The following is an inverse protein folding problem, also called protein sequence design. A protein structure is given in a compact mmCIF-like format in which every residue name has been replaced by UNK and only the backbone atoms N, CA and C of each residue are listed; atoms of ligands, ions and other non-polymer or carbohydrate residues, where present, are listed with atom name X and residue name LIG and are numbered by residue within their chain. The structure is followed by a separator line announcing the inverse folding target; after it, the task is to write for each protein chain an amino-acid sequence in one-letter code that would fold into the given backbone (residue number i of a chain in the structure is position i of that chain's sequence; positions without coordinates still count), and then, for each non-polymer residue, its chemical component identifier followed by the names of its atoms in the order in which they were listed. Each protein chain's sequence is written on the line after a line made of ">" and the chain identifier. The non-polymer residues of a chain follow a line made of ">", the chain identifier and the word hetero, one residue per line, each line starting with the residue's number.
data_IF_112294490557
#
_entry.id   IF_112294490557
#
_cell.length_a   1.000
_cell.length_b   1.000
_cell.length_c   1.000
_cell.angle_alpha   90.00
_cell.angle_beta   90.00
_cell.angle_gamma   90.00
#
_symmetry.space_group_name_H-M   'P 1'
#
loop_
_entity.id
_entity.type
_entity.pdbx_description
1 polymer ?
#
# COMPACT_ATOMS: atom_id res chain seq x y z
N UNK A 1 9.68 3.50 -13.79
CA UNK A 1 10.26 4.87 -12.95
C UNK A 1 8.54 5.15 -11.79
N UNK A 2 9.66 5.77 -10.90
CA UNK A 2 7.63 6.13 -9.79
C UNK A 2 7.44 7.76 -9.50
N UNK A 3 6.88 7.48 -10.95
CA UNK A 3 6.17 8.69 -10.98
C UNK A 3 4.76 9.11 -10.32
N UNK A 4 4.45 8.19 -9.65
CA UNK A 4 3.48 7.72 -9.13
C UNK A 4 3.25 8.33 -8.12
N UNK A 5 4.30 8.11 -7.17
CA UNK A 5 4.33 8.65 -5.63
C UNK A 5 4.43 10.10 -5.63
N UNK A 6 5.82 10.69 -6.43
CA UNK A 6 5.74 12.09 -6.65
C UNK A 6 4.20 12.78 -7.20
N UNK A 7 3.38 12.30 -7.50
CA UNK A 7 2.49 12.75 -8.22
C UNK A 7 1.16 12.65 -6.80
N UNK A 8 1.28 12.52 -5.69
CA UNK A 8 0.05 12.63 -4.64
C UNK A 8 -0.47 10.77 -4.83
N UNK A 9 -0.01 9.74 -5.57
CA UNK A 9 -0.18 8.35 -5.25
C UNK A 9 0.45 7.76 -4.33
N UNK A 10 -0.06 6.48 -3.62
CA UNK A 10 0.92 6.26 -2.80
C UNK A 10 0.71 4.68 -3.84
N UNK A 11 1.88 3.63 -2.83
CA UNK A 11 2.12 2.07 -3.19
C UNK A 11 1.40 1.37 -1.99
N UNK A 12 0.70 0.62 -1.95
CA UNK A 12 0.19 -0.48 -1.29
C UNK A 12 0.83 -1.93 -1.30
N UNK A 13 1.68 -2.12 0.55
CA UNK A 13 2.19 -3.61 0.48
C UNK A 13 1.73 -4.19 1.10
N UNK A 14 1.47 -5.85 1.07
CA UNK A 14 1.16 -6.20 2.42
C UNK A 14 2.32 -6.45 3.22
N UNK A 15 1.77 -6.23 4.74
CA UNK A 15 2.37 -5.83 5.43
C UNK A 15 3.41 -7.72 5.54
N UNK A 16 2.68 -8.60 5.53
CA UNK A 16 3.19 -10.03 5.87
C UNK A 16 4.27 -10.06 4.75
N UNK A 17 3.94 -10.10 3.54
CA UNK A 17 4.34 -10.48 2.31
C UNK A 17 5.49 -9.87 1.27
N UNK A 18 5.03 -8.37 1.58
CA UNK A 18 5.86 -7.08 1.26
C UNK A 18 5.38 -7.07 -0.46
N UNK A 19 4.13 -7.98 -0.75
CA UNK A 19 3.84 -7.79 -2.13
C UNK A 19 2.98 -6.57 -2.21
N UNK A 20 3.41 -6.22 -3.56
CA UNK A 20 2.05 -4.74 -4.17
C UNK A 20 0.66 -4.94 -3.83
N UNK A 21 -0.07 -4.41 -3.84
CA UNK A 21 -1.38 -4.89 -3.56
C UNK A 21 -2.04 -3.59 -5.00
N UNK A 22 -2.26 -4.61 -5.64
CA UNK A 22 -3.17 -3.65 -7.03
C UNK A 22 -4.15 -4.34 -6.77
N UNK A 23 -4.94 -5.12 -6.09
CA UNK A 23 -6.18 -5.60 -6.03
C UNK A 23 -6.92 -5.47 -5.56
N UNK A 24 -8.26 -5.47 -5.16
CA UNK A 24 -9.09 -5.73 -3.72
C UNK A 24 -8.93 -7.15 -3.49
N UNK A 25 -8.62 -7.86 -4.27
CA UNK A 25 -9.12 -9.47 -4.34
C UNK A 25 -7.32 -9.79 -3.54
N UNK A 26 -6.56 -9.07 -3.35
CA UNK A 26 -5.01 -10.04 -2.58
C UNK A 26 -5.18 -9.52 -1.39
N UNK A 27 -6.61 -8.79 -0.26
CA UNK A 27 -6.17 -8.54 0.90
C UNK A 27 -7.69 -8.32 1.20
N UNK A 28 -8.17 -8.79 2.86
CA UNK A 28 -9.15 -8.98 3.40
C UNK A 28 -9.55 -8.28 4.23
N UNK A 29 -10.56 -8.07 4.45
CA UNK A 29 -10.83 -7.27 5.95
C UNK A 29 -10.40 -7.34 7.15
N UNK A 30 -9.38 -6.36 7.63
CA UNK A 30 -8.56 -6.17 8.77
C UNK A 30 -7.31 -6.72 8.43
N UNK A 31 -6.95 -6.79 7.30
CA UNK A 31 -5.28 -7.47 6.91
C UNK A 31 -4.79 -6.01 6.85
N UNK A 32 -3.48 -5.77 7.54
CA UNK A 32 -2.71 -4.62 7.28
C UNK A 32 -1.86 -4.33 6.40
N UNK A 33 -2.05 -2.95 5.73
CA UNK A 33 -1.27 -2.84 4.62
C UNK A 33 -0.22 -1.72 4.88
N UNK A 34 0.87 -1.22 4.11
CA UNK A 34 1.68 -0.11 4.41
C UNK A 34 1.60 0.77 3.13
N UNK A 35 1.06 1.83 3.23
CA UNK A 35 1.00 2.84 2.34
C UNK A 35 2.58 3.60 2.37
N UNK A 36 3.34 3.30 0.95
CA UNK A 36 4.46 3.90 0.59
C UNK A 36 4.29 5.40 0.02
N UNK A 37 4.51 6.86 0.63
CA UNK A 37 4.16 7.95 -0.07
C UNK A 37 5.47 8.49 0.03
N UNK A 38 5.50 9.86 -0.69
CA UNK A 38 6.81 10.16 -1.45
C UNK A 38 7.68 10.53 -0.12
N UNK A 39 7.00 11.05 1.04
CA UNK A 39 7.89 11.84 2.38
C UNK A 39 7.83 10.43 3.82
N UNK A 40 7.40 8.99 3.28
CA UNK A 40 7.47 8.25 4.25
C UNK A 40 6.96 6.99 3.86
N UNK A 41 6.07 6.22 5.35
CA UNK A 41 5.01 5.54 4.89
C UNK A 41 4.12 5.45 6.23
N UNK A 42 3.06 5.12 5.56
CA UNK A 42 1.94 5.02 6.58
C UNK A 42 1.15 3.53 6.81
N UNK A 43 0.82 3.49 8.08
CA UNK A 43 0.33 1.84 8.21
C UNK A 43 -1.14 1.75 8.21
N UNK A 44 -2.02 0.77 7.64
CA UNK A 44 -3.35 0.77 7.07
C UNK A 44 -4.02 -0.02 7.61
N UNK A 45 -5.21 -0.03 7.51
CA UNK A 45 -6.42 -1.42 7.72
C UNK A 45 -6.73 -1.25 6.50
N UNK A 46 -7.31 -2.71 6.13
CA UNK A 46 -8.53 -3.08 5.20
C UNK A 46 -9.39 -3.03 6.15
N UNK A 47 -10.62 -2.36 5.29
CA UNK A 47 -12.15 -2.23 6.23
C UNK A 47 -12.91 -3.61 5.47
#
# INVERSE_FOLDING_TARGET
>A
PLDVIGRGYAVLTQRDSGVVVSSVKQVASGERVDAQLSDGKLRCIVE
#
